data_IF_596085868887
#
_entry.id   IF_596085868887
#
_cell.length_a   1.000
_cell.length_b   1.000
_cell.length_c   1.000
_cell.angle_alpha   90.00
_cell.angle_beta   90.00
_cell.angle_gamma   90.00
#
_symmetry.space_group_name_H-M   'P 1'
#
loop_
_entity.id
_entity.type
_entity.pdbx_description
1 polymer ?
#
# COMPACT_ATOMS: atom_id res chain seq x y z
N UNK A 1 -52.24 -17.54 7.44
CA UNK A 1 -52.00 -16.49 5.99
C UNK A 1 -50.51 -16.98 6.06
N UNK A 2 -49.49 -18.28 6.01
CA UNK A 2 -48.42 -18.26 6.91
C UNK A 2 -47.11 -18.52 6.36
N UNK A 3 -46.32 -18.09 6.46
CA UNK A 3 -44.96 -18.41 6.05
C UNK A 3 -44.13 -18.60 4.44
N UNK A 4 -45.06 -19.23 3.91
CA UNK A 4 -44.72 -19.40 2.54
C UNK A 4 -44.76 -18.36 1.51
N UNK A 5 -45.69 -17.71 1.87
CA UNK A 5 -45.81 -15.94 1.12
C UNK A 5 -44.55 -14.88 1.50
N UNK A 6 -44.47 -15.05 2.53
CA UNK A 6 -43.06 -13.92 3.14
C UNK A 6 -42.02 -14.57 2.76
N UNK A 7 -41.60 -15.47 2.47
CA UNK A 7 -40.08 -16.27 2.02
C UNK A 7 -40.36 -15.57 0.68
N UNK A 8 -41.15 -16.15 -0.18
CA UNK A 8 -41.12 -15.53 -1.69
C UNK A 8 -41.27 -14.58 -1.95
N UNK A 9 -42.11 -13.67 -1.03
CA UNK A 9 -41.78 -11.59 -1.32
C UNK A 9 -40.31 -11.80 -1.33
N UNK A 10 -39.23 -12.04 0.19
CA UNK A 10 -38.28 -11.52 0.42
C UNK A 10 -37.21 -12.01 -0.89
N UNK A 11 -37.71 -13.21 -1.20
CA UNK A 11 -36.89 -13.45 -2.31
C UNK A 11 -37.22 -12.64 -4.15
N UNK A 12 -38.01 -12.87 -4.27
CA UNK A 12 -38.73 -11.45 -5.26
C UNK A 12 -37.93 -10.48 -5.27
N UNK A 13 -38.16 -9.67 -3.66
CA UNK A 13 -37.28 -8.49 -3.20
C UNK A 13 -36.05 -8.43 -3.23
N UNK A 14 -35.49 -9.47 -3.40
CA UNK A 14 -34.08 -9.56 -3.38
C UNK A 14 -33.58 -10.19 -5.27
N UNK A 15 -34.48 -10.63 -5.82
CA UNK A 15 -34.04 -10.57 -6.97
C UNK A 15 -34.60 -9.25 -7.46
N UNK A 16 -35.05 -8.62 -7.36
CA UNK A 16 -35.64 -7.08 -7.69
C UNK A 16 -34.41 -5.76 -7.71
N UNK A 17 -33.66 -6.31 -6.10
CA UNK A 17 -32.78 -5.53 -6.01
C UNK A 17 -31.45 -5.60 -6.55
N UNK A 18 -31.01 -7.13 -7.05
CA UNK A 18 -30.32 -7.11 -7.81
C UNK A 18 -30.41 -6.88 -9.41
N UNK A 19 -31.27 -6.68 -9.81
CA UNK A 19 -31.86 -6.39 -11.10
C UNK A 19 -31.68 -4.91 -11.51
N UNK A 20 -32.02 -4.21 -10.59
CA UNK A 20 -32.00 -2.70 -10.24
C UNK A 20 -30.40 -2.47 -9.80
N UNK A 21 -29.47 -3.15 -9.63
CA UNK A 21 -28.10 -3.01 -9.10
C UNK A 21 -27.24 -2.70 -10.09
N UNK A 22 -26.47 -1.23 -10.14
CA UNK A 22 -25.50 -0.68 -10.69
C UNK A 22 -23.97 -1.81 -10.98
N UNK A 23 -23.44 -2.74 -11.71
CA UNK A 23 -22.63 -3.00 -11.25
C UNK A 23 -21.45 -2.25 -11.20
N UNK A 24 -20.13 -2.78 -10.27
CA UNK A 24 -18.83 -2.49 -10.05
C UNK A 24 -18.50 -1.97 -11.03
N UNK A 25 -18.09 -2.39 -12.72
CA UNK A 25 -17.56 -1.85 -13.90
C UNK A 25 -17.75 -0.94 -14.29
N UNK A 26 -19.32 -0.59 -14.31
CA UNK A 26 -20.10 0.07 -14.71
C UNK A 26 -19.54 1.54 -13.88
N UNK A 27 -19.63 1.19 -12.16
CA UNK A 27 -19.39 2.33 -11.63
C UNK A 27 -17.64 2.84 -11.97
N UNK A 28 -17.19 1.71 -11.95
CA UNK A 28 -15.38 2.00 -12.68
C UNK A 28 -15.19 3.26 -13.26
N UNK A 29 -16.00 2.48 -15.01
CA UNK A 29 -16.23 3.45 -16.18
C UNK A 29 -16.60 4.67 -15.71
N UNK A 30 -17.28 4.92 -14.97
CA UNK A 30 -18.03 6.43 -14.25
C UNK A 30 -16.89 7.04 -13.84
N UNK A 31 -15.82 6.36 -13.15
CA UNK A 31 -14.83 7.26 -12.47
C UNK A 31 -13.54 7.68 -13.46
N UNK A 32 -13.93 6.92 -14.50
CA UNK A 32 -12.46 7.54 -15.74
C UNK A 32 -12.88 8.69 -16.44
N UNK A 33 -13.54 9.05 -16.27
CA UNK A 33 -14.47 10.13 -17.23
C UNK A 33 -13.70 11.53 -15.86
N UNK A 34 -13.44 12.58 -17.18
CA UNK A 34 -13.38 13.74 -16.39
C UNK A 34 -14.72 14.46 -16.25
N UNK A 35 -15.04 15.50 -15.37
CA UNK A 35 -16.19 15.45 -14.31
C UNK A 35 -17.20 16.33 -15.52
N UNK A 36 -17.01 17.01 -16.67
CA UNK A 36 -17.97 17.32 -17.46
C UNK A 36 -18.93 16.07 -17.89
N UNK A 37 -17.42 15.56 -18.87
CA UNK A 37 -18.31 14.24 -19.13
C UNK A 37 -19.01 13.00 -18.81
N UNK A 38 -18.07 13.23 -17.12
CA UNK A 38 -18.89 12.17 -16.18
C UNK A 38 -20.59 12.30 -15.83
N UNK A 39 -20.64 13.60 -15.51
CA UNK A 39 -22.32 14.55 -15.58
C UNK A 39 -22.93 13.86 -16.79
N UNK A 40 -22.43 14.54 -17.90
CA UNK A 40 -23.05 14.22 -19.39
C UNK A 40 -23.57 12.96 -19.16
N UNK A 41 -22.75 12.05 -18.87
CA UNK A 41 -22.73 10.05 -19.12
C UNK A 41 -23.92 9.73 -18.09
N UNK A 42 -24.02 10.86 -17.05
CA UNK A 42 -25.05 10.28 -15.67
C UNK A 42 -26.37 10.90 -16.19
N UNK A 43 -26.22 11.82 -16.54
CA UNK A 43 -27.66 12.51 -17.06
C UNK A 43 -28.35 11.61 -18.39
N UNK A 44 -27.43 11.59 -19.06
CA UNK A 44 -27.63 10.44 -20.76
C UNK A 44 -28.02 8.89 -20.21
N UNK A 45 -27.73 8.26 -19.16
CA UNK A 45 -27.91 6.65 -18.85
C UNK A 45 -28.67 6.46 -17.99
N UNK A 46 -28.55 6.94 -16.44
CA UNK A 46 -29.51 7.19 -15.64
C UNK A 46 -30.31 8.29 -15.09
N UNK A 47 -30.23 8.71 -16.12
CA UNK A 47 -31.66 10.13 -15.65
C UNK A 47 -31.19 11.21 -14.80
N UNK A 48 -30.10 11.40 -14.22
CA UNK A 48 -29.36 12.29 -13.65
C UNK A 48 -28.97 11.37 -11.89
N UNK A 49 -28.43 12.57 -10.82
CA UNK A 49 -27.71 11.98 -9.94
C UNK A 49 -28.80 11.59 -8.68
N UNK A 50 -30.18 12.49 -8.62
CA UNK A 50 -30.78 11.90 -7.93
C UNK A 50 -31.36 10.16 -7.84
N UNK A 51 -31.71 9.41 -9.61
CA UNK A 51 -32.13 8.39 -10.02
C UNK A 51 -30.81 7.63 -9.40
N UNK A 52 -29.81 7.99 -9.65
CA UNK A 52 -28.63 6.95 -9.51
C UNK A 52 -28.19 7.18 -8.02
N UNK A 53 -28.15 8.15 -7.22
CA UNK A 53 -28.64 7.72 -5.76
C UNK A 53 -29.75 6.81 -5.29
N UNK A 54 -30.84 6.61 -6.00
CA UNK A 54 -31.83 6.00 -5.47
C UNK A 54 -31.20 4.57 -6.07
N UNK A 55 -30.87 4.18 -6.88
CA UNK A 55 -30.38 3.01 -7.66
C UNK A 55 -29.45 2.47 -6.35
N UNK A 56 -28.90 3.12 -6.21
CA UNK A 56 -27.60 2.96 -5.40
C UNK A 56 -27.49 2.99 -3.59
N UNK A 57 -28.97 3.09 -3.05
CA UNK A 57 -29.75 2.78 -1.91
C UNK A 57 -28.89 4.23 -0.88
N UNK A 58 -28.49 5.45 -1.63
CA UNK A 58 -27.50 5.99 -0.78
C UNK A 58 -28.10 7.68 -1.23
N UNK A 59 -28.37 8.29 0.36
CA UNK A 59 -28.99 9.65 0.27
C UNK A 59 -28.06 10.27 0.23
N UNK A 60 -28.06 11.47 -0.86
CA UNK A 60 -27.16 12.68 -1.44
C UNK A 60 -27.13 13.58 -0.70
N UNK A 61 -27.87 13.86 0.83
CA UNK A 61 -27.46 14.31 1.91
C UNK A 61 -26.74 13.90 3.05
N UNK A 62 -27.32 12.61 3.43
CA UNK A 62 -27.01 11.79 4.43
C UNK A 62 -26.15 11.14 4.14
N UNK A 63 -26.06 10.45 3.31
CA UNK A 63 -24.78 9.19 2.68
C UNK A 63 -25.39 8.05 3.02
N UNK A 64 -24.62 7.33 3.32
CA UNK A 64 -24.96 5.47 3.58
C UNK A 64 -25.20 5.70 5.06
N UNK A 65 -26.23 4.70 5.28
CA UNK A 65 -26.28 4.50 6.54
C UNK A 65 -25.07 3.29 7.24
N UNK A 66 -24.89 3.85 8.35
CA UNK A 66 -23.53 2.77 8.96
C UNK A 66 -23.59 1.76 9.66
N UNK A 67 -24.97 1.06 9.17
CA UNK A 67 -25.29 -0.19 9.57
C UNK A 67 -24.49 -1.27 9.01
N UNK A 68 -23.34 -2.28 10.01
CA UNK A 68 -22.66 -2.99 9.65
C UNK A 68 -23.32 -4.34 8.86
N UNK A 69 -25.00 -4.46 8.77
CA UNK A 69 -25.87 -5.45 7.64
C UNK A 69 -25.26 -4.98 6.48
N UNK A 70 -25.88 -3.61 6.27
CA UNK A 70 -26.19 -2.68 4.94
C UNK A 70 -24.04 -2.68 4.55
N UNK A 71 -23.06 -2.53 5.37
CA UNK A 71 -21.98 -1.95 4.95
C UNK A 71 -21.26 -3.68 4.46
N UNK A 72 -21.65 -4.68 5.34
CA UNK A 72 -21.21 -6.08 5.16
C UNK A 72 -22.04 -6.37 3.11
N UNK A 73 -23.52 -5.84 3.29
CA UNK A 73 -23.75 -6.42 2.06
C UNK A 73 -23.33 -5.56 0.80
N UNK A 74 -23.51 -3.91 0.89
CA UNK A 74 -22.53 -3.63 -0.02
C UNK A 74 -21.17 -4.26 -0.25
N UNK A 75 -20.42 -4.51 0.69
CA UNK A 75 -18.57 -5.07 0.59
C UNK A 75 -19.27 -6.53 -0.39
N UNK A 76 -19.93 -7.25 0.20
CA UNK A 76 -20.28 -8.22 -0.75
C UNK A 76 -20.52 -8.30 -2.39
N UNK A 77 -20.79 -7.11 -3.00
CA UNK A 77 -21.52 -6.58 -3.96
C UNK A 77 -20.38 -5.64 -4.60
N UNK A 78 -19.77 -5.02 -4.01
CA UNK A 78 -18.78 -4.05 -4.60
C UNK A 78 -17.04 -3.94 -4.06
N UNK A 79 -17.18 -5.05 -3.44
CA UNK A 79 -16.10 -5.77 -2.87
C UNK A 79 -15.57 -4.42 -1.39
N UNK A 80 -14.08 -4.49 -1.24
CA UNK A 80 -13.70 -3.94 -0.16
C UNK A 80 -12.91 -2.71 -0.33
N UNK A 81 -12.74 -1.78 -0.55
CA UNK A 81 -12.37 -0.46 -0.43
C UNK A 81 -10.13 -0.28 0.10
N UNK A 82 -10.11 -1.21 -0.34
CA UNK A 82 -8.78 -1.67 0.77
C UNK A 82 -8.00 -1.61 -0.73
N UNK A 83 -6.71 -0.66 -0.65
CA UNK A 83 -5.76 -0.97 -1.49
C UNK A 83 -4.74 -1.89 -1.31
N UNK A 84 -4.47 -3.05 -2.03
CA UNK A 84 -3.70 -4.32 -1.71
C UNK A 84 -1.86 -3.26 -1.46
N UNK A 85 -1.70 -3.57 -0.13
CA UNK A 85 0.01 -3.39 0.36
C UNK A 85 0.83 -3.78 -0.98
N UNK A 86 1.65 -3.37 -1.69
CA UNK A 86 2.73 -4.38 -2.52
C UNK A 86 3.41 -5.07 -1.23
N UNK A 87 3.90 -6.34 -1.74
CA UNK A 87 4.51 -7.40 -1.25
C UNK A 87 5.81 -7.61 -0.38
N UNK A 88 6.22 -7.15 0.29
CA UNK A 88 7.70 -7.14 1.04
C UNK A 88 8.53 -7.83 0.60
N UNK A 89 9.58 -7.25 -0.23
CA UNK A 89 10.90 -7.57 -0.47
C UNK A 89 11.54 -9.04 0.58
N UNK A 90 11.71 -9.80 0.44
CA UNK A 90 12.36 -10.81 1.55
C UNK A 90 13.49 -10.43 1.71
N UNK A 91 14.47 -10.63 3.16
CA UNK A 91 15.73 -9.63 3.26
C UNK A 91 17.00 -10.12 2.39
N UNK A 92 16.56 -11.79 2.25
CA UNK A 92 17.48 -12.14 1.31
C UNK A 92 18.01 -11.73 -0.25
N UNK A 93 16.48 -11.83 -0.23
CA UNK A 93 16.78 -10.72 -1.61
C UNK A 93 17.25 -9.40 -2.18
N UNK A 94 16.88 -8.68 -0.86
CA UNK A 94 17.29 -7.42 -0.67
C UNK A 94 18.72 -7.67 -0.52
N UNK A 95 19.80 -8.59 0.18
CA UNK A 95 20.80 -8.29 0.21
C UNK A 95 21.37 -9.50 -1.33
N UNK A 96 20.28 -10.01 -1.42
CA UNK A 96 21.28 -10.41 -2.89
C UNK A 96 21.29 -9.17 -3.93
N UNK A 97 20.20 -8.40 -3.83
CA UNK A 97 20.06 -7.13 -4.73
C UNK A 97 21.01 -6.14 -4.06
N UNK A 98 21.58 -6.53 -3.15
CA UNK A 98 22.80 -5.74 -2.56
C UNK A 98 23.80 -5.92 -3.17
N UNK A 99 24.34 -7.11 -3.28
CA UNK A 99 25.50 -7.88 -3.44
C UNK A 99 25.93 -7.35 -4.52
N UNK A 100 24.80 -6.82 -5.75
CA UNK A 100 25.04 -6.73 -7.19
C UNK A 100 25.74 -5.57 -7.61
N UNK A 101 25.84 -4.93 -6.21
CA UNK A 101 25.92 -2.91 -6.47
C UNK A 101 27.94 -2.48 -6.81
N UNK A 102 27.62 -1.75 -7.65
CA UNK A 102 29.05 -1.96 -8.44
C UNK A 102 30.42 -1.73 -7.50
N UNK A 103 30.01 -0.96 -5.92
CA UNK A 103 30.98 -0.02 -4.81
C UNK A 103 31.27 -1.64 -4.43
N UNK A 104 30.68 -3.21 -4.20
CA UNK A 104 31.20 -4.43 -4.11
C UNK A 104 31.72 -4.81 -5.00
N UNK A 105 31.30 -4.54 -6.42
CA UNK A 105 32.55 -5.00 -7.40
C UNK A 105 33.93 -5.08 -7.41
N UNK A 106 33.76 -3.56 -6.90
CA UNK A 106 34.96 -2.68 -7.09
C UNK A 106 36.08 -3.11 -5.95
N UNK A 107 35.61 -3.33 -4.60
CA UNK A 107 35.96 -3.95 -3.48
C UNK A 107 36.34 -5.14 -4.16
N UNK A 108 35.61 -6.27 -4.55
CA UNK A 108 35.84 -7.40 -4.66
C UNK A 108 37.45 -7.81 -5.75
N UNK A 109 37.65 -6.77 -6.62
CA UNK A 109 38.69 -6.90 -7.35
C UNK A 109 39.59 -6.11 -7.02
N UNK A 110 40.16 -5.53 -5.78
CA UNK A 110 40.97 -5.08 -4.83
C UNK A 110 41.32 -5.91 -4.10
N UNK A 111 40.20 -6.92 -3.61
CA UNK A 111 40.16 -8.11 -2.80
C UNK A 111 41.42 -9.36 -3.28
N UNK A 112 41.01 -9.51 -4.45
CA UNK A 112 41.48 -10.05 -5.51
C UNK A 112 42.82 -10.08 -6.20
N UNK A 113 43.36 -8.84 -5.90
CA UNK A 113 44.62 -8.20 -6.83
C UNK A 113 45.50 -8.38 -5.47
N UNK A 114 44.95 -7.87 -4.23
CA UNK A 114 46.00 -8.02 -3.04
C UNK A 114 46.24 -9.49 -2.37
N UNK A 115 44.87 -10.21 -2.67
CA UNK A 115 45.41 -11.74 -2.09
C UNK A 115 46.82 -11.75 -3.88
N UNK A 116 46.25 -11.61 -4.99
CA UNK A 116 47.18 -12.41 -5.49
C UNK A 116 48.78 -12.01 -5.40
N UNK A 117 48.79 -10.46 -5.16
CA UNK A 117 49.82 -10.24 -4.93
C UNK A 117 50.54 -11.08 -3.70
N UNK A 118 49.83 -10.90 -2.48
CA UNK A 118 50.23 -11.54 -1.78
C UNK A 118 50.79 -13.39 -1.72
N UNK A 119 50.21 -14.02 -2.80
CA UNK A 119 50.60 -15.39 -3.18
C UNK A 119 51.94 -15.15 -4.31
N UNK A 120 52.50 -13.83 -5.21
CA UNK A 120 53.45 -13.78 -5.79
C UNK A 120 54.39 -12.83 -5.21
N UNK A 121 55.25 -13.15 -4.11
CA UNK A 121 56.44 -11.74 -3.76
C UNK A 121 57.23 -11.83 -4.97
N UNK A 122 57.33 -10.39 -5.29
CA UNK A 122 58.18 -9.94 -6.41
C UNK A 122 59.75 -9.75 -5.95
N UNK A 123 59.59 -9.95 -4.68
CA UNK A 123 61.21 -9.96 -4.02
C UNK A 123 61.46 -10.80 -3.19
N UNK A 124 62.30 -11.61 -2.83
CA UNK A 124 62.25 -12.79 -2.14
C UNK A 124 62.79 -12.40 -0.60
N UNK A 125 62.42 -11.43 0.13
CA UNK A 125 61.98 -11.62 1.35
C UNK A 125 61.10 -12.56 1.88
N UNK A 126 61.33 -13.97 1.96
CA UNK A 126 60.75 -14.59 2.93
C UNK A 126 60.25 -14.04 4.13
N UNK A 127 59.53 -13.48 4.62
CA UNK A 127 58.75 -13.65 6.54
C UNK A 127 57.56 -12.73 6.34
N UNK A 128 56.95 -12.60 5.86
CA UNK A 128 55.75 -12.20 6.01
C UNK A 128 54.64 -13.11 5.93
N UNK A 129 54.55 -13.96 7.25
CA UNK A 129 53.31 -15.08 7.18
C UNK A 129 51.93 -13.81 7.07
N UNK A 130 51.87 -12.98 6.98
CA UNK A 130 51.27 -11.74 7.59
C UNK A 130 50.44 -11.38 6.15
N UNK A 131 50.75 -11.48 4.52
CA UNK A 131 50.43 -10.81 3.27
C UNK A 131 48.84 -11.64 3.22
N UNK A 132 48.41 -12.54 3.51
CA UNK A 132 46.59 -13.27 4.04
C UNK A 132 45.76 -12.34 4.55
N UNK A 133 46.59 -11.84 5.13
CA UNK A 133 45.61 -10.92 6.62
C UNK A 133 45.39 -9.58 6.13
N UNK A 134 46.11 -9.20 5.28
CA UNK A 134 45.52 -7.89 4.17
C UNK A 134 44.28 -8.43 3.29
N UNK A 135 44.32 -9.14 2.59
CA UNK A 135 43.47 -9.85 1.67
C UNK A 135 42.51 -10.40 2.76
N UNK A 136 42.36 -10.99 3.85
CA UNK A 136 41.34 -11.46 4.66
C UNK A 136 40.74 -10.19 5.23
N UNK A 137 41.36 -9.08 5.52
CA UNK A 137 40.89 -7.75 6.59
C UNK A 137 40.14 -7.23 5.11
N UNK A 138 40.05 -6.79 4.04
CA UNK A 138 39.10 -6.38 2.97
C UNK A 138 38.15 -7.33 2.38
N UNK A 139 38.18 -8.51 2.89
CA UNK A 139 36.92 -9.81 3.04
C UNK A 139 35.88 -8.90 4.10
N UNK A 140 36.30 -9.20 4.95
CA UNK A 140 36.08 -8.70 6.37
C UNK A 140 34.95 -7.53 6.22
N UNK A 141 35.81 -5.96 5.69
CA UNK A 141 35.18 -5.15 5.66
C UNK A 141 34.14 -4.73 4.94
N UNK A 142 34.23 -5.96 3.45
CA UNK A 142 32.64 -5.67 2.54
C UNK A 142 32.10 -6.57 2.96
N UNK A 143 32.16 -7.56 4.41
CA UNK A 143 31.15 -8.21 4.49
C UNK A 143 30.23 -7.44 5.81
N UNK A 144 30.83 -6.70 6.45
CA UNK A 144 30.17 -5.70 7.14
C UNK A 144 29.83 -4.65 6.40
N UNK A 145 30.35 -3.80 5.41
CA UNK A 145 29.80 -2.95 4.71
C UNK A 145 28.17 -3.57 4.38
N UNK A 146 28.16 -4.71 3.46
CA UNK A 146 27.10 -5.32 2.76
C UNK A 146 26.33 -5.43 4.13
N UNK A 147 26.14 -5.96 5.39
CA UNK A 147 25.01 -5.91 6.19
C UNK A 147 24.25 -4.93 6.82
N UNK A 148 25.48 -3.39 7.06
CA UNK A 148 24.72 -2.03 7.41
C UNK A 148 23.93 -1.70 6.22
N UNK A 149 24.47 -2.03 5.16
CA UNK A 149 23.97 -1.17 3.73
C UNK A 149 22.68 -2.13 3.83
N UNK A 150 22.65 -3.29 3.76
CA UNK A 150 21.09 -4.44 4.06
C UNK A 150 20.03 -4.39 4.76
N UNK A 151 20.79 -3.67 6.23
CA UNK A 151 20.03 -3.17 7.42
C UNK A 151 19.76 -2.06 7.50
N UNK A 152 20.16 -1.19 6.91
CA UNK A 152 19.82 0.56 6.33
C UNK A 152 18.30 0.21 5.29
N UNK A 153 18.31 -0.48 3.93
CA UNK A 153 17.90 -0.59 3.06
C UNK A 153 16.54 -0.82 3.34
N UNK A 154 16.43 -2.15 4.18
CA UNK A 154 15.51 -2.78 4.87
C UNK A 154 14.45 -1.93 5.93
N UNK A 155 15.38 -1.13 6.97
CA UNK A 155 14.62 0.18 7.45
C UNK A 155 14.05 0.90 7.13
N UNK A 156 14.72 1.60 5.60
CA UNK A 156 13.85 2.45 4.81
C UNK A 156 12.69 1.85 4.21
N UNK A 157 12.90 0.78 3.21
CA UNK A 157 11.68 0.01 2.80
C UNK A 157 10.84 0.45 4.06
N UNK A 158 10.47 -0.40 5.10
CA UNK A 158 9.94 -0.13 6.49
C UNK A 158 8.89 1.20 6.74
N UNK A 159 10.13 1.85 6.75
CA UNK A 159 9.76 3.09 7.21
C UNK A 159 8.64 3.88 5.96
N UNK A 160 8.96 3.85 4.10
CA UNK A 160 8.21 4.37 3.39
C UNK A 160 6.83 3.38 2.93
N UNK A 161 6.62 2.07 3.76
CA UNK A 161 5.60 1.79 3.98
C UNK A 161 4.37 1.71 5.13
N UNK A 162 4.79 2.33 6.07
CA UNK A 162 4.73 2.71 7.11
C UNK A 162 3.79 4.14 6.83
N UNK A 163 4.64 4.93 5.98
CA UNK A 163 3.79 6.13 5.08
C UNK A 163 3.04 6.18 4.81
N UNK A 164 2.72 5.05 3.69
CA UNK A 164 2.00 4.37 2.43
C UNK A 164 0.42 3.81 3.12
N UNK A 165 1.11 2.88 4.14
CA UNK A 165 -0.39 2.26 4.70
C UNK A 165 -0.94 3.95 5.48
N UNK A 166 -0.31 4.94 6.04
CA UNK A 166 -0.60 5.83 6.77
C UNK A 166 -1.39 6.60 6.07
N UNK A 167 -1.01 7.04 4.65
CA UNK A 167 -1.81 7.79 3.77
C UNK A 167 -2.52 7.59 3.15
N UNK A 168 -2.86 5.69 2.62
CA UNK A 168 -3.89 4.84 2.12
C UNK A 168 -5.01 5.49 3.39
N UNK A 169 -4.95 5.40 4.85
CA UNK A 169 -6.27 4.86 5.76
C UNK A 169 -6.53 6.39 5.72
N UNK A 170 -5.73 7.17 5.96
CA UNK A 170 -5.86 9.03 5.98
C UNK A 170 -6.77 9.28 4.59
N UNK A 171 -6.22 8.93 3.39
CA UNK A 171 -6.85 9.44 2.05
C UNK A 171 -8.32 8.99 2.05
N UNK A 172 -8.53 7.38 2.47
CA UNK A 172 -10.18 6.83 2.28
C UNK A 172 -10.64 7.50 3.66
N UNK A 173 -10.40 7.74 4.84
CA UNK A 173 -11.03 8.60 5.73
C UNK A 173 -11.27 9.84 5.77
N UNK A 174 -10.43 10.69 4.55
CA UNK A 174 -10.72 12.01 4.44
C UNK A 174 -12.13 12.61 3.37
N UNK A 175 -12.08 10.89 2.64
CA UNK A 175 -13.34 10.97 1.62
C UNK A 175 -14.84 10.57 2.39
N UNK A 176 -14.51 10.17 3.82
CA UNK A 176 -15.55 9.48 4.50
C UNK A 176 -16.48 10.67 5.29
N UNK A 177 -15.90 11.99 5.13
CA UNK A 177 -16.45 12.69 6.19
C UNK A 177 -15.32 12.95 7.42
N UNK A 178 -15.20 13.94 7.54
CA UNK A 178 -14.00 14.19 8.09
C UNK A 178 -14.62 14.47 9.64
N UNK A 179 -15.98 14.26 9.99
CA UNK A 179 -16.56 13.87 11.66
C UNK A 179 -16.37 12.71 12.35
N UNK A 180 -16.64 11.57 11.36
CA UNK A 180 -16.19 10.25 12.30
C UNK A 180 -14.59 10.37 12.41
N UNK A 181 -13.68 10.56 12.17
CA UNK A 181 -12.63 9.82 12.15
C UNK A 181 -11.51 10.84 13.49
N UNK A 182 -12.21 11.86 13.82
CA UNK A 182 -11.96 12.72 15.36
C UNK A 182 -12.66 11.72 16.26
N UNK A 183 -13.94 11.21 16.38
CA UNK A 183 -14.53 10.55 16.75
C UNK A 183 -13.62 9.17 17.85
N UNK A 184 -12.78 8.77 17.31
CA UNK A 184 -12.21 7.32 17.20
C UNK A 184 -11.08 7.54 17.37
N UNK A 185 -10.05 8.36 17.15
CA UNK A 185 -9.05 8.45 17.18
C UNK A 185 -8.44 8.69 18.70
N UNK A 186 -7.55 7.74 19.23
CA UNK A 186 -6.87 7.86 20.70
C UNK A 186 -6.54 8.99 20.66
N UNK A 187 -6.55 9.41 22.13
CA UNK A 187 -6.51 10.56 22.66
C UNK A 187 -5.39 11.37 22.53
N UNK A 188 -4.30 10.49 22.60
CA UNK A 188 -2.88 11.02 22.62
C UNK A 188 -2.67 11.89 20.90
N UNK A 189 -3.70 11.47 20.17
CA UNK A 189 -3.15 12.07 18.39
C UNK A 189 -4.06 13.24 17.99
N UNK A 190 -5.22 13.73 19.29
CA UNK A 190 -6.25 14.71 18.66
C UNK A 190 -5.18 16.18 18.74
N UNK A 191 -4.69 16.33 19.62
CA UNK A 191 -3.75 17.46 19.82
C UNK A 191 -2.81 17.68 18.64
N UNK A 192 -2.10 16.86 17.99
CA UNK A 192 -1.33 17.32 16.99
C UNK A 192 -2.20 17.24 15.52
N UNK A 193 -3.43 16.73 15.24
CA UNK A 193 -4.38 17.13 14.27
C UNK A 193 -5.11 17.85 14.67
N UNK A 194 -5.39 18.52 15.97
CA UNK A 194 -6.21 20.27 15.31
C UNK A 194 -5.07 21.39 15.18
N UNK A 195 -3.92 20.72 15.57
CA UNK A 195 -2.80 21.69 15.42
C UNK A 195 -2.61 21.51 13.72
N UNK A 196 -2.44 20.83 12.70
CA UNK A 196 -2.42 20.88 11.51
C UNK A 196 -3.28 21.29 10.93
N UNK A 197 -4.50 20.78 11.60
CA UNK A 197 -5.61 21.29 10.52
C UNK A 197 -5.99 23.38 10.80
N UNK A 198 -5.20 23.81 11.83
CA UNK A 198 -5.49 24.91 11.81
C UNK A 198 -4.19 25.65 11.35
N UNK A 199 -3.35 24.64 10.31
CA UNK A 199 -2.35 25.18 9.92
C UNK A 199 -2.88 25.36 8.22
N UNK A 200 -4.15 24.91 8.18
CA UNK A 200 -4.33 24.84 6.63
C UNK A 200 -5.81 25.53 6.33
N UNK A 201 -5.96 26.09 7.59
CA UNK A 201 -7.02 27.34 7.69
C UNK A 201 -6.92 28.32 7.83
#
# INVERSE_FOLDING_TARGET
>A
MDSSYKSRQKDDSIIVKMEEQISLDELKALMTFQKNEGKEMIDKKYGGIEELCKKLDTNSKNGITNTEEELNQRRKIYGSNEIPPPPMKSFFILMWEAIKNFTLIILLISALISLGLSFYPIDGHEDDNSGWIEGAAILISVVVVVLVTAINDYTKERQFRDCAVFADTFFCGNLRSTKIFLKNAPKTRRKRLQKMLAFFT
#
